data_IF_473208053900
#
_entry.id   IF_473208053900
#
_cell.length_a   1.000
_cell.length_b   1.000
_cell.length_c   1.000
_cell.angle_alpha   90.00
_cell.angle_beta   90.00
_cell.angle_gamma   90.00
#
_symmetry.space_group_name_H-M   'P 1'
#
loop_
_entity.id
_entity.type
_entity.pdbx_description
1 polymer ?
#
# COMPACT_ATOMS: atom_id res chain seq x y z
N UNK A 1 26.73 -21.36 -8.06
CA UNK A 1 26.63 -20.12 -7.22
C UNK A 1 24.85 -20.75 -6.82
N UNK A 2 24.39 -21.18 -6.15
CA UNK A 2 22.83 -21.04 -6.16
C UNK A 2 21.93 -20.55 -5.12
N UNK A 3 21.49 -18.74 -5.54
CA UNK A 3 21.17 -18.01 -5.03
C UNK A 3 19.57 -18.31 -4.82
N UNK A 4 18.73 -18.57 -3.48
CA UNK A 4 17.56 -19.27 -3.89
C UNK A 4 17.15 -17.82 -4.12
N UNK A 5 15.95 -17.60 -4.97
CA UNK A 5 15.22 -16.37 -5.36
C UNK A 5 14.30 -15.66 -4.69
N UNK A 6 13.94 -16.70 -3.84
CA UNK A 6 12.46 -16.45 -2.44
C UNK A 6 12.79 -16.05 -1.44
N UNK A 7 14.10 -15.55 -0.84
CA UNK A 7 14.49 -14.96 0.12
C UNK A 7 15.26 -13.56 0.26
N UNK A 8 15.11 -13.05 1.29
CA UNK A 8 16.28 -11.52 1.30
C UNK A 8 17.39 -12.38 2.13
N UNK A 9 18.38 -11.38 1.50
CA UNK A 9 19.59 -11.82 1.91
C UNK A 9 20.16 -10.89 3.46
N UNK A 10 19.44 -11.66 4.52
CA UNK A 10 19.76 -11.11 5.71
C UNK A 10 20.50 -12.08 6.89
N UNK A 11 21.19 -11.30 7.49
CA UNK A 11 22.26 -12.50 8.38
C UNK A 11 20.97 -12.77 9.62
N UNK A 12 20.41 -14.22 9.84
CA UNK A 12 19.75 -14.78 10.91
C UNK A 12 20.23 -14.57 12.52
N UNK A 13 19.55 -13.06 12.77
CA UNK A 13 19.56 -12.52 13.85
C UNK A 13 18.29 -12.31 14.81
N UNK A 14 18.06 -12.16 16.11
CA UNK A 14 16.96 -11.87 16.66
C UNK A 14 16.36 -11.08 16.34
N UNK A 15 17.23 -9.78 16.46
CA UNK A 15 16.94 -8.36 15.70
C UNK A 15 16.56 -8.14 14.61
N UNK A 16 16.77 -9.17 13.28
CA UNK A 16 16.64 -8.88 11.86
C UNK A 16 15.36 -9.97 11.97
N UNK A 17 15.18 -11.44 12.92
CA UNK A 17 13.57 -11.29 12.84
C UNK A 17 12.24 -10.65 13.28
N UNK A 18 13.22 -9.67 14.35
CA UNK A 18 11.97 -8.75 15.13
C UNK A 18 11.55 -7.46 13.44
N UNK A 19 12.92 -7.26 13.18
CA UNK A 19 12.50 -6.55 11.51
C UNK A 19 11.62 -7.52 10.50
N UNK A 20 11.61 -8.56 10.25
CA UNK A 20 11.33 -9.14 9.25
C UNK A 20 9.76 -9.33 9.37
N UNK A 21 9.33 -9.76 10.80
CA UNK A 21 7.62 -9.51 11.81
C UNK A 21 7.18 -8.18 11.15
N UNK A 22 7.93 -7.45 11.78
CA UNK A 22 7.40 -5.92 11.81
C UNK A 22 6.78 -5.57 10.14
N UNK A 23 8.01 -5.87 9.18
CA UNK A 23 7.84 -6.13 7.92
C UNK A 23 6.22 -6.52 7.25
N UNK A 24 5.95 -8.03 7.71
CA UNK A 24 4.93 -8.50 7.45
C UNK A 24 3.78 -8.47 7.70
N UNK A 25 3.82 -7.69 9.01
CA UNK A 25 2.67 -7.11 9.99
C UNK A 25 2.26 -5.92 8.93
N UNK A 26 3.54 -4.94 8.53
CA UNK A 26 3.42 -3.75 7.81
C UNK A 26 2.93 -4.01 6.48
N UNK A 27 3.27 -5.04 5.44
CA UNK A 27 2.44 -5.64 3.85
C UNK A 27 1.48 -5.92 4.57
N UNK A 28 1.00 -6.72 5.71
CA UNK A 28 -0.69 -7.32 5.50
C UNK A 28 -1.53 -5.96 5.59
N UNK A 29 -0.82 -5.38 6.34
CA UNK A 29 -1.74 -3.71 6.80
C UNK A 29 -2.14 -2.98 5.63
N UNK A 30 -0.72 -2.97 5.04
CA UNK A 30 -0.61 -2.10 3.66
C UNK A 30 -1.35 -2.99 2.35
N UNK A 31 -1.57 -4.44 2.48
CA UNK A 31 -2.45 -5.11 1.18
C UNK A 31 -3.68 -4.70 1.62
N UNK A 32 -4.12 -4.84 2.88
CA UNK A 32 -5.79 -4.62 3.45
C UNK A 32 -6.02 -3.30 3.05
N UNK A 33 -5.54 -2.25 3.07
CA UNK A 33 -5.66 -0.67 3.30
C UNK A 33 -5.65 -0.62 1.28
N UNK A 34 -4.88 -1.12 0.53
CA UNK A 34 -4.70 -0.76 -0.98
C UNK A 34 -5.98 -1.33 -1.65
N UNK A 35 -6.26 -2.89 -1.03
CA UNK A 35 -7.38 -3.38 -1.64
C UNK A 35 -8.77 -2.42 -1.14
N UNK A 36 -8.70 -2.00 0.64
CA UNK A 36 -10.06 -1.10 0.17
C UNK A 36 -9.55 -0.28 -0.55
N UNK A 37 -8.95 0.61 -0.63
CA UNK A 37 -8.72 1.49 -1.89
C UNK A 37 -9.05 1.28 -3.18
N UNK A 38 -8.20 0.17 -3.75
CA UNK A 38 -8.90 -0.39 -5.16
C UNK A 38 -10.57 -0.38 -5.34
N UNK A 39 -10.85 -0.99 -4.38
CA UNK A 39 -12.66 -1.43 -4.56
C UNK A 39 -13.35 -0.29 -4.14
N UNK A 40 -13.01 0.98 -3.30
CA UNK A 40 -13.81 2.37 -3.61
C UNK A 40 -13.68 2.83 -4.74
N UNK A 41 -12.55 3.21 -5.56
CA UNK A 41 -11.41 3.58 -6.91
C UNK A 41 -12.67 2.59 -7.83
N UNK A 42 -12.33 1.53 -7.99
CA UNK A 42 -13.28 0.89 -8.82
C UNK A 42 -15.29 0.98 -8.99
N UNK A 43 -15.70 1.10 -7.79
CA UNK A 43 -16.68 1.18 -7.66
C UNK A 43 -17.21 3.26 -7.87
N UNK A 44 -16.31 4.01 -8.02
CA UNK A 44 -16.69 5.42 -8.55
C UNK A 44 -16.19 5.27 -10.25
N UNK A 45 -15.24 4.34 -10.46
CA UNK A 45 -14.92 4.34 -12.05
C UNK A 45 -16.10 3.97 -12.48
N UNK A 46 -16.39 2.77 -12.02
CA UNK A 46 -18.35 2.14 -12.64
C UNK A 46 -19.54 3.31 -12.47
N UNK A 47 -18.96 4.07 -11.88
CA UNK A 47 -20.36 5.72 -11.57
C UNK A 47 -19.86 6.86 -12.87
N UNK A 48 -18.73 6.80 -13.10
CA UNK A 48 -18.02 7.49 -14.07
C UNK A 48 -18.28 6.95 -15.40
N UNK A 49 -18.46 5.69 -15.71
CA UNK A 49 -18.31 4.99 -17.12
C UNK A 49 -19.95 5.39 -17.20
N UNK A 50 -20.99 5.28 -16.43
CA UNK A 50 -22.45 5.18 -16.67
C UNK A 50 -22.68 6.60 -16.90
N UNK A 51 -21.92 7.58 -16.14
CA UNK A 51 -22.37 9.07 -16.98
C UNK A 51 -21.74 9.72 -17.67
N UNK A 52 -20.22 8.70 -17.94
CA UNK A 52 -19.85 8.89 -19.83
C UNK A 52 -20.99 8.26 -20.68
N UNK A 53 -21.83 7.20 -20.55
CA UNK A 53 -22.47 6.49 -21.36
C UNK A 53 -23.81 7.75 -21.61
N UNK A 54 -24.35 7.89 -20.49
CA UNK A 54 -25.13 9.21 -20.31
C UNK A 54 -24.80 10.18 -21.22
N UNK A 55 -23.20 11.20 -20.92
CA UNK A 55 -23.29 12.10 -21.70
C UNK A 55 -22.99 12.26 -22.56
N UNK A 56 -22.42 10.99 -23.22
CA UNK A 56 -22.68 10.69 -24.41
C UNK A 56 -23.50 10.75 -25.90
N UNK A 57 -24.66 9.85 -24.80
CA UNK A 57 -26.11 9.66 -25.67
C UNK A 57 -26.78 11.34 -25.45
N UNK A 58 -26.67 11.65 -24.51
CA UNK A 58 -26.72 13.53 -24.71
C UNK A 58 -26.22 14.35 -25.64
N UNK A 59 -24.73 14.56 -25.68
CA UNK A 59 -24.07 15.33 -26.72
C UNK A 59 -24.67 14.70 -28.07
N UNK A 60 -24.47 13.41 -28.20
CA UNK A 60 -25.34 13.55 -29.70
C UNK A 60 -26.24 13.62 -30.42
N UNK A 61 -27.23 13.58 -29.33
CA UNK A 61 -28.59 14.75 -29.53
C UNK A 61 -28.34 15.98 -29.76
N UNK A 62 -27.62 16.55 -28.48
CA UNK A 62 -27.45 17.97 -28.38
C UNK A 62 -26.56 18.77 -30.05
N UNK A 63 -25.96 17.73 -30.58
CA UNK A 63 -24.82 17.90 -31.56
C UNK A 63 -25.87 17.31 -32.91
N UNK A 64 -26.84 17.03 -33.18
CA UNK A 64 -27.63 16.65 -34.07
C UNK A 64 -28.69 18.02 -34.16
N UNK A 65 -28.95 18.85 -33.04
CA UNK A 65 -29.74 20.08 -32.90
C UNK A 65 -29.25 20.83 -33.53
N UNK A 66 -27.62 20.54 -32.71
CA UNK A 66 -26.57 22.20 -33.04
C UNK A 66 -26.78 22.21 -35.01
N UNK A 67 -26.05 20.69 -35.30
CA UNK A 67 -26.16 20.59 -37.01
C UNK A 67 -27.41 20.98 -38.06
N UNK A 68 -28.53 21.05 -37.41
CA UNK A 68 -29.76 21.04 -38.06
C UNK A 68 -30.00 22.29 -37.95
N UNK A 69 -30.11 23.07 -36.76
CA UNK A 69 -29.82 24.65 -36.82
C UNK A 69 -28.97 25.02 -37.58
N UNK A 70 -27.44 24.70 -37.54
CA UNK A 70 -26.75 25.36 -38.99
C UNK A 70 -26.86 24.93 -40.53
N UNK A 71 -27.84 23.98 -40.56
CA UNK A 71 -28.47 23.69 -41.73
C UNK A 71 -29.50 25.12 -42.50
N UNK A 72 -30.31 25.00 -41.02
CA UNK A 72 -31.21 26.32 -41.52
C UNK A 72 -30.49 27.61 -41.61
N UNK A 73 -29.60 28.05 -40.70
CA UNK A 73 -28.98 29.08 -40.99
C UNK A 73 -28.22 29.20 -42.80
N UNK A 74 -27.93 28.13 -42.93
CA UNK A 74 -27.38 28.14 -44.19
C UNK A 74 -28.46 28.35 -44.80
N UNK A 75 -29.45 27.76 -45.19
CA UNK A 75 -30.61 27.82 -46.18
C UNK A 75 -31.13 29.47 -46.27
N UNK A 76 -31.32 29.80 -44.81
CA UNK A 76 -31.99 31.54 -44.16
C UNK A 76 -30.93 32.29 -45.06
N UNK A 77 -29.88 32.11 -44.69
CA UNK A 77 -28.32 33.44 -45.34
C UNK A 77 -28.79 33.18 -47.00
N UNK A 78 -28.82 31.77 -47.81
CA UNK A 78 -28.64 32.12 -49.14
C UNK A 78 -27.21 31.98 -49.48
N UNK A 79 -26.32 31.32 -49.10
CA UNK A 79 -25.02 31.18 -49.38
C UNK A 79 -24.15 30.67 -48.10
N UNK A 80 -22.89 30.77 -48.43
CA UNK A 80 -21.34 30.46 -47.35
C UNK A 80 -21.28 31.40 -46.38
N UNK A 81 -21.91 31.54 -45.08
CA UNK A 81 -21.63 32.11 -43.88
C UNK A 81 -20.03 31.86 -43.19
N UNK A 82 -19.59 30.69 -43.71
CA UNK A 82 -18.01 30.30 -43.40
C UNK A 82 -16.97 31.36 -43.21
N UNK A 83 -16.64 32.06 -44.34
CA UNK A 83 -16.09 33.03 -45.03
C UNK A 83 -16.07 34.28 -43.70
N UNK A 84 -17.18 34.38 -43.61
CA UNK A 84 -17.50 35.86 -42.75
C UNK A 84 -17.36 35.49 -41.02
N UNK A 85 -17.32 34.26 -40.51
CA UNK A 85 -17.18 33.71 -39.51
C UNK A 85 -15.67 33.91 -39.04
N UNK A 86 -14.78 33.02 -40.55
CA UNK A 86 -13.52 33.21 -40.26
C UNK A 86 -12.98 34.43 -40.09
N UNK A 87 -13.51 35.48 -40.83
CA UNK A 87 -12.86 36.58 -40.78
C UNK A 87 -12.70 37.44 -39.57
N UNK A 88 -14.39 37.04 -39.05
CA UNK A 88 -14.79 37.97 -37.37
C UNK A 88 -13.56 37.14 -36.63
N UNK A 89 -13.39 35.92 -36.73
CA UNK A 89 -12.68 35.18 -35.58
C UNK A 89 -11.26 35.72 -35.27
N UNK A 90 -11.36 36.59 -34.05
CA UNK A 90 -10.17 37.25 -33.59
C UNK A 90 -9.98 36.53 -32.18
N UNK A 91 -10.74 36.12 -30.87
CA UNK A 91 -10.20 35.71 -29.72
C UNK A 91 -11.64 35.14 -29.34
N UNK A 92 -11.23 34.21 -28.76
CA UNK A 92 -11.94 32.57 -27.75
C UNK A 92 -12.69 33.98 -27.14
N UNK A 93 -14.17 33.65 -27.31
CA UNK A 93 -15.21 33.86 -25.99
C UNK A 93 -15.10 33.22 -24.83
N UNK A 94 -15.69 31.59 -25.87
CA UNK A 94 -15.40 30.68 -24.80
C UNK A 94 -14.08 30.04 -24.38
N UNK A 95 -13.68 29.79 -22.97
CA UNK A 95 -12.58 29.34 -22.55
C UNK A 95 -12.53 28.71 -21.87
N UNK A 96 -11.61 27.75 -21.50
CA UNK A 96 -11.60 26.81 -20.65
C UNK A 96 -10.82 26.98 -19.41
N UNK A 97 -10.99 26.71 -18.18
CA UNK A 97 -10.46 26.52 -17.09
C UNK A 97 -10.06 25.29 -16.01
N UNK A 98 -8.79 24.85 -15.98
CA UNK A 98 -8.31 23.56 -15.24
C UNK A 98 -9.16 23.43 -14.17
N UNK A 99 -9.62 22.91 -12.76
CA UNK A 99 -9.71 22.76 -11.64
C UNK A 99 -9.07 21.41 -11.36
N UNK A 100 -8.82 21.19 -10.21
CA UNK A 100 -8.16 20.10 -9.21
C UNK A 100 -9.72 19.31 -8.92
N UNK A 101 -10.03 18.32 -8.90
CA UNK A 101 -10.87 17.30 -7.68
C UNK A 101 -10.34 16.12 -7.20
N UNK A 102 -10.57 16.46 -5.56
CA UNK A 102 -10.52 14.76 -5.03
C UNK A 102 -11.38 13.92 -5.00
N UNK A 103 -10.79 12.68 -5.84
CA UNK A 103 -11.68 11.36 -5.89
C UNK A 103 -11.17 10.39 -4.92
N UNK A 104 -11.40 10.46 -3.92
CA UNK A 104 -11.26 9.17 -3.17
C UNK A 104 -9.20 9.06 -2.97
N UNK A 105 -8.80 10.34 -2.73
CA UNK A 105 -7.06 10.46 -2.90
C UNK A 105 -6.17 10.41 -3.57
N UNK A 106 -6.55 10.38 -5.44
CA UNK A 106 -6.85 10.61 -6.67
C UNK A 106 -6.92 12.33 -6.98
N UNK A 107 -5.99 12.91 -7.65
CA UNK A 107 -6.30 14.59 -7.80
C UNK A 107 -7.15 14.03 -9.00
N UNK A 108 -7.68 14.61 -9.71
CA UNK A 108 -8.25 14.44 -11.13
C UNK A 108 -8.49 15.73 -11.19
N UNK A 109 -8.35 16.23 -12.80
CA UNK A 109 -8.35 17.19 -13.79
C UNK A 109 -9.71 17.36 -14.03
N UNK A 110 -10.68 18.57 -13.37
CA UNK A 110 -11.89 18.97 -13.94
C UNK A 110 -11.51 20.59 -14.63
N UNK A 111 -12.47 20.29 -15.57
CA UNK A 111 -12.94 21.37 -17.07
C UNK A 111 -14.33 22.36 -16.51
N UNK A 112 -14.06 23.49 -16.37
CA UNK A 112 -14.97 24.71 -15.77
C UNK A 112 -14.82 25.45 -16.85
N UNK A 113 -16.00 25.50 -18.06
CA UNK A 113 -16.60 26.60 -19.33
C UNK A 113 -16.89 28.12 -18.74
N UNK A 114 -15.94 29.07 -19.28
CA UNK A 114 -16.37 30.62 -18.46
C UNK A 114 -16.45 30.68 -20.11
N UNK A 115 -17.31 32.47 -19.89
CA UNK A 115 -17.51 33.03 -21.02
C UNK A 115 -16.98 34.21 -20.85
N UNK A 116 -15.31 34.83 -21.55
CA UNK A 116 -15.19 35.80 -21.30
C UNK A 116 -16.55 36.94 -21.90
N UNK A 117 -16.60 38.09 -21.37
CA UNK A 117 -17.27 39.23 -21.02
C UNK A 117 -16.61 40.31 -21.79
N UNK A 118 -17.20 41.17 -22.74
CA UNK A 118 -16.62 42.12 -23.57
C UNK A 118 -16.08 41.93 -25.13
N UNK A 119 -16.30 40.51 -25.58
CA UNK A 119 -15.93 40.37 -26.76
C UNK A 119 -17.13 39.93 -27.87
N UNK A 120 -17.72 40.87 -27.99
CA UNK A 120 -19.07 40.76 -29.34
C UNK A 120 -18.38 40.92 -30.67
N UNK A 121 -17.52 39.97 -31.18
CA UNK A 121 -16.55 39.98 -32.36
C UNK A 121 -17.71 39.46 -33.40
N UNK A 122 -19.02 39.21 -32.92
CA UNK A 122 -19.73 38.66 -34.10
C UNK A 122 -21.07 39.41 -34.15
N UNK A 123 -20.75 40.64 -33.81
CA UNK A 123 -22.29 41.26 -33.67
C UNK A 123 -22.67 41.93 -34.89
N UNK A 124 -22.02 41.78 -36.19
CA UNK A 124 -22.14 42.45 -37.14
C UNK A 124 -22.65 41.11 -38.53
N UNK A 125 -22.33 39.72 -37.85
CA UNK A 125 -22.80 38.63 -38.62
C UNK A 125 -24.24 38.51 -39.14
N UNK A 126 -24.90 38.79 -40.13
CA UNK A 126 -26.15 37.71 -40.40
C UNK A 126 -27.01 39.50 -40.13
N UNK A 127 -26.52 40.95 -39.94
CA UNK A 127 -26.94 42.10 -40.41
C UNK A 127 -28.23 42.22 -41.61
N UNK A 128 -28.30 40.94 -42.10
CA UNK A 128 -29.32 41.55 -43.58
C UNK A 128 -29.88 40.15 -43.73
N UNK A 129 -29.76 38.88 -43.38
CA UNK A 129 -30.74 37.88 -43.92
C UNK A 129 -30.08 36.43 -42.85
N UNK A 130 -31.43 36.18 -42.13
CA UNK A 130 -31.50 35.38 -41.40
C UNK A 130 -30.52 35.36 -39.85
N UNK A 131 -30.08 36.55 -39.33
CA UNK A 131 -29.89 37.33 -38.14
C UNK A 131 -29.86 36.28 -37.42
N UNK A 132 -31.54 36.04 -36.98
CA UNK A 132 -32.14 35.58 -35.86
C UNK A 132 -32.12 34.38 -35.29
N UNK A 133 -31.90 33.63 -37.19
CA UNK A 133 -31.86 31.68 -37.32
C UNK A 133 -29.98 31.78 -36.97
N UNK A 134 -29.30 32.84 -37.21
CA UNK A 134 -27.55 32.66 -36.75
C UNK A 134 -27.59 32.94 -35.22
N UNK A 135 -28.02 33.66 -34.72
CA UNK A 135 -28.19 33.68 -32.87
C UNK A 135 -28.44 32.93 -32.40
N UNK A 136 -29.37 32.07 -32.26
CA UNK A 136 -30.76 31.02 -32.11
C UNK A 136 -29.47 29.43 -32.73
N UNK A 137 -28.34 29.20 -33.77
CA UNK A 137 -27.48 28.53 -33.96
C UNK A 137 -25.91 28.63 -33.11
N UNK A 138 -25.51 29.99 -32.43
CA UNK A 138 -24.68 30.02 -31.61
C UNK A 138 -24.97 29.66 -30.09
N UNK A 139 -26.12 29.80 -29.98
CA UNK A 139 -26.96 29.86 -28.65
C UNK A 139 -27.02 27.99 -28.51
N UNK A 140 -26.97 27.30 -29.44
CA UNK A 140 -27.11 25.84 -30.23
C UNK A 140 -25.69 25.50 -29.66
N UNK A 141 -24.99 25.99 -30.38
CA UNK A 141 -23.24 25.53 -30.24
C UNK A 141 -23.12 25.72 -29.41
N UNK A 142 -23.09 26.81 -28.27
CA UNK A 142 -22.61 26.98 -26.69
C UNK A 142 -22.84 26.12 -26.06
N UNK A 143 -24.18 25.61 -26.28
CA UNK A 143 -24.34 24.70 -25.23
C UNK A 143 -23.99 23.67 -25.81
N UNK A 144 -23.86 23.33 -26.99
CA UNK A 144 -23.28 21.75 -27.74
C UNK A 144 -21.61 21.80 -27.20
N UNK A 145 -21.14 22.73 -27.59
CA UNK A 145 -19.59 22.63 -26.58
C UNK A 145 -19.64 22.59 -25.21
N UNK A 146 -20.29 23.02 -24.28
CA UNK A 146 -20.46 23.44 -23.01
C UNK A 146 -20.58 21.64 -22.41
N UNK A 147 -21.91 20.71 -23.24
CA UNK A 147 -21.79 19.51 -23.16
C UNK A 147 -20.59 18.44 -23.59
N UNK A 148 -19.68 19.11 -24.38
CA UNK A 148 -18.56 18.08 -24.99
C UNK A 148 -17.53 18.76 -24.08
N UNK A 149 -17.33 20.24 -23.53
CA UNK A 149 -16.39 20.13 -22.22
C UNK A 149 -16.69 19.53 -20.65
N UNK A 150 -17.60 19.59 -20.18
CA UNK A 150 -17.98 17.88 -19.21
C UNK A 150 -17.98 16.84 -19.81
N UNK A 151 -18.08 16.22 -20.82
CA UNK A 151 -17.84 15.17 -21.35
C UNK A 151 -16.68 15.26 -21.61
N UNK A 152 -15.20 15.93 -21.61
CA UNK A 152 -13.74 15.96 -21.98
C UNK A 152 -13.50 16.00 -20.62
N UNK A 153 -14.03 16.59 -19.53
CA UNK A 153 -13.70 16.58 -18.49
C UNK A 153 -13.91 14.74 -17.69
N UNK A 154 -15.13 14.34 -17.93
CA UNK A 154 -15.25 12.95 -17.44
C UNK A 154 -14.26 11.92 -18.07
N UNK A 155 -14.20 11.94 -19.33
CA UNK A 155 -13.28 10.77 -20.02
C UNK A 155 -12.11 10.88 -19.41
N UNK A 156 -11.64 12.33 -19.00
CA UNK A 156 -10.12 12.62 -18.90
C UNK A 156 -9.93 12.32 -17.62
N UNK A 157 -10.63 12.25 -16.61
CA UNK A 157 -10.67 12.17 -15.38
C UNK A 157 -10.84 10.20 -15.62
N UNK A 158 -11.43 9.54 -16.26
CA UNK A 158 -11.74 8.40 -16.17
C UNK A 158 -10.69 7.66 -17.08
N UNK A 159 -9.57 8.31 -17.99
CA UNK A 159 -8.45 7.51 -18.28
C UNK A 159 -7.14 7.84 -17.34
N UNK A 160 -7.23 9.05 -16.39
CA UNK A 160 -6.18 8.94 -15.50
C UNK A 160 -6.69 7.59 -14.20
N UNK A 161 -8.15 7.59 -13.89
CA UNK A 161 -8.21 6.96 -12.94
C UNK A 161 -8.20 5.50 -13.23
N UNK A 162 -8.52 4.98 -14.64
CA UNK A 162 -8.45 4.03 -15.00
C UNK A 162 -6.37 3.55 -14.88
N UNK A 163 -5.64 4.20 -15.10
CA UNK A 163 -4.25 3.88 -14.81
C UNK A 163 -3.85 3.97 -13.31
N UNK A 164 -4.80 5.07 -12.52
CA UNK A 164 -4.32 4.56 -10.87
C UNK A 164 -4.74 3.26 -10.78
N UNK A 165 -5.89 3.03 -10.89
CA UNK A 165 -6.15 1.63 -10.65
C UNK A 165 -5.25 0.13 -10.80
N UNK A 166 -5.47 0.51 -12.24
CA UNK A 166 -3.75 -0.67 -12.37
C UNK A 166 -2.78 -0.91 -11.96
N UNK A 167 -2.19 0.66 -11.63
CA UNK A 167 -1.54 0.84 -10.88
C UNK A 167 -1.48 0.17 -9.22
N UNK A 168 -2.69 0.38 -8.56
CA UNK A 168 -2.98 -0.01 -7.64
C UNK A 168 -2.93 -1.66 -7.78
N UNK A 169 -3.81 -2.37 -8.69
CA UNK A 169 -3.78 -3.72 -8.44
C UNK A 169 -3.09 -4.53 -8.81
N UNK A 170 -2.00 -3.69 -9.27
CA UNK A 170 -0.68 -4.44 -9.72
C UNK A 170 0.41 -4.64 -8.21
N UNK A 171 0.28 -3.18 -7.39
CA UNK A 171 1.09 -3.10 -6.31
C UNK A 171 0.27 -4.34 -5.02
N UNK A 172 -1.33 -4.27 -5.13
CA UNK A 172 -2.16 -5.37 -4.42
C UNK A 172 -1.58 -6.78 -4.54
N UNK A 173 -1.18 -7.34 -5.86
CA UNK A 173 -1.29 -8.25 -6.37
C UNK A 173 0.89 -8.85 -5.99
N UNK A 174 1.36 -7.99 -5.98
CA UNK A 174 2.91 -8.17 -5.89
C UNK A 174 3.07 -8.19 -4.19
N UNK A 175 1.86 -7.21 -3.68
CA UNK A 175 2.28 -7.70 -2.20
C UNK A 175 2.09 -9.24 -2.01
N UNK A 176 0.64 -9.61 -2.21
CA UNK A 176 0.15 -10.78 -1.99
C UNK A 176 1.20 -12.03 -2.42
N UNK A 177 1.42 -11.96 -4.22
CA UNK A 177 2.40 -13.03 -4.47
C UNK A 177 3.53 -12.83 -4.20
N UNK A 178 4.25 -11.90 -3.84
CA UNK A 178 5.88 -11.77 -4.12
C UNK A 178 6.33 -11.75 -2.95
N UNK A 179 6.27 -10.19 -1.88
CA UNK A 179 6.11 -9.97 -1.01
C UNK A 179 6.32 -10.58 0.11
N UNK A 180 4.91 -11.15 0.35
CA UNK A 180 4.49 -11.95 1.35
C UNK A 180 5.09 -13.08 1.92
N UNK A 181 5.01 -13.58 0.32
CA UNK A 181 5.82 -15.33 0.38
C UNK A 181 7.16 -15.10 0.86
N UNK A 182 8.05 -14.05 -0.08
CA UNK A 182 9.39 -13.95 0.37
C UNK A 182 9.69 -13.71 1.97
N UNK A 183 9.04 -12.77 2.47
CA UNK A 183 9.01 -12.50 4.20
C UNK A 183 8.83 -13.63 5.02
N UNK A 184 7.66 -14.13 4.71
CA UNK A 184 7.60 -15.39 5.23
C UNK A 184 8.55 -16.63 5.13
N UNK A 185 9.16 -16.69 4.21
CA UNK A 185 10.13 -17.89 3.84
C UNK A 185 11.81 -17.34 4.15
N UNK A 186 12.09 -16.14 4.14
CA UNK A 186 12.78 -15.41 5.09
C UNK A 186 12.46 -15.56 6.66
N UNK A 187 11.72 -15.42 7.59
CA UNK A 187 10.77 -15.61 8.54
C UNK A 187 11.11 -16.97 8.89
N UNK A 188 10.84 -17.82 8.07
CA UNK A 188 11.23 -19.33 8.39
C UNK A 188 12.70 -19.88 8.77
N UNK A 189 14.01 -19.17 7.16
CA UNK A 189 15.22 -19.41 7.51
C UNK A 189 15.70 -18.62 8.73
N UNK A 190 15.48 -17.78 9.44
CA UNK A 190 16.08 -17.27 10.43
C UNK A 190 15.44 -17.92 11.35
N UNK A 191 14.23 -18.37 11.85
CA UNK A 191 13.71 -19.53 12.81
C UNK A 191 14.62 -20.83 12.75
N UNK A 192 15.03 -21.36 11.76
CA UNK A 192 15.25 -22.52 11.83
C UNK A 192 16.65 -22.40 12.05
N UNK A 193 17.32 -21.18 11.76
CA UNK A 193 19.02 -20.79 11.97
C UNK A 193 19.49 -20.95 13.42
N UNK A 194 17.95 -19.41 14.17
CA UNK A 194 18.35 -19.25 15.35
C UNK A 194 18.03 -20.72 16.14
N UNK A 195 17.49 -21.59 16.06
CA UNK A 195 16.57 -23.00 16.67
C UNK A 195 18.10 -23.72 16.70
N UNK A 196 18.91 -23.95 15.81
CA UNK A 196 20.38 -24.66 15.55
C UNK A 196 21.02 -24.21 16.34
N UNK A 197 21.21 -22.63 16.41
CA UNK A 197 22.12 -22.10 17.10
C UNK A 197 22.06 -22.39 18.50
N UNK A 198 20.59 -22.40 18.99
CA UNK A 198 20.31 -22.12 20.31
C UNK A 198 20.80 -23.75 20.85
N UNK A 199 20.16 -24.90 19.90
CA UNK A 199 20.22 -26.50 20.27
C UNK A 199 22.30 -26.90 20.14
N UNK A 200 22.84 -25.88 19.41
CA UNK A 200 24.16 -26.52 19.81
C UNK A 200 24.80 -26.01 20.83
N UNK A 201 24.21 -24.03 21.37
CA UNK A 201 24.28 -23.70 22.80
C UNK A 201 23.84 -24.63 24.10
N UNK A 202 22.77 -25.21 23.67
CA UNK A 202 22.40 -26.22 24.94
C UNK A 202 23.11 -27.22 24.94
N UNK A 203 23.42 -28.04 23.80
CA UNK A 203 24.59 -29.10 23.52
C UNK A 203 25.91 -28.55 24.33
N UNK A 204 26.57 -27.50 24.21
CA UNK A 204 27.56 -27.14 25.17
C UNK A 204 27.41 -27.09 26.03
N UNK A 205 26.34 -26.18 26.60
CA UNK A 205 25.93 -26.24 27.88
C UNK A 205 26.34 -27.97 28.80
N UNK A 206 25.29 -28.65 27.83
CA UNK A 206 25.05 -30.01 29.22
C UNK A 206 26.05 -30.26 29.16
N UNK A 207 27.34 -30.52 27.94
CA UNK A 207 28.31 -30.88 28.31
C UNK A 207 29.48 -30.25 29.72
N UNK A 208 29.48 -29.08 29.35
CA UNK A 208 30.26 -28.60 30.86
C UNK A 208 29.33 -28.92 31.76
N UNK A 209 27.87 -28.50 32.08
CA UNK A 209 27.85 -29.14 33.34
C UNK A 209 27.52 -30.76 33.39
N UNK A 210 27.67 -31.62 32.19
CA UNK A 210 28.00 -32.66 32.85
C UNK A 210 29.46 -33.47 33.34
N UNK A 211 30.31 -32.21 32.63
CA UNK A 211 31.81 -32.57 33.01
C UNK A 211 32.01 -31.97 34.88
N UNK A 212 31.16 -30.75 35.05
CA UNK A 212 30.98 -30.30 36.42
C UNK A 212 30.89 -31.39 37.13
N UNK A 213 29.69 -32.05 36.58
CA UNK A 213 29.10 -33.15 38.12
C UNK A 213 29.87 -34.41 38.05
N UNK A 214 30.62 -34.61 37.16
CA UNK A 214 32.08 -35.55 36.89
C UNK A 214 33.08 -35.40 38.04
N UNK A 215 33.08 -34.01 37.74
CA UNK A 215 34.45 -33.36 38.51
C UNK A 215 33.92 -33.28 40.16
N UNK A 216 32.88 -33.29 40.52
CA UNK A 216 32.22 -32.46 41.72
C UNK A 216 31.87 -34.61 42.04
N UNK A 217 31.71 -35.23 41.56
CA UNK A 217 31.46 -36.47 41.76
C UNK A 217 32.31 -37.45 42.28
N UNK A 218 33.86 -37.13 40.95
CA UNK A 218 34.91 -37.65 41.96
C UNK A 218 35.77 -37.03 43.11
N UNK A 219 35.45 -35.53 43.30
CA UNK A 219 35.66 -34.88 44.62
C UNK A 219 34.86 -35.25 45.71
N UNK A 220 33.87 -35.49 45.94
CA UNK A 220 33.10 -36.34 46.89
C UNK A 220 33.53 -37.56 47.59
N UNK A 221 33.77 -38.49 45.72
CA UNK A 221 34.21 -39.77 46.44
C UNK A 221 35.86 -39.99 46.39
N UNK A 222 36.52 -39.20 46.76
CA UNK A 222 37.83 -38.75 47.27
C UNK A 222 37.90 -37.85 48.64
N UNK A 223 36.99 -37.44 48.87
CA UNK A 223 36.28 -37.02 50.28
C UNK A 223 35.83 -38.27 51.01
N UNK A 224 35.22 -38.39 50.37
CA UNK A 224 34.57 -40.12 51.23
C UNK A 224 35.69 -41.03 51.77
N UNK A 225 36.56 -41.64 50.13
CA UNK A 225 37.96 -42.25 50.68
C UNK A 225 38.87 -41.55 51.52
N UNK A 226 38.94 -40.62 51.96
CA UNK A 226 40.12 -39.90 52.65
C UNK A 226 39.20 -39.99 54.31
N UNK A 227 37.78 -39.63 54.16
CA UNK A 227 37.18 -40.21 55.59
C UNK A 227 36.93 -41.26 55.72
N UNK A 228 37.00 -42.28 55.11
CA UNK A 228 36.65 -43.74 55.41
C UNK A 228 37.92 -44.31 55.93
N UNK A 229 39.16 -43.31 55.06
CA UNK A 229 40.88 -43.79 55.66
C UNK A 229 40.52 -43.39 57.13
N UNK A 230 40.51 -42.21 57.23
CA UNK A 230 40.39 -41.65 58.63
C UNK A 230 39.59 -42.15 59.92
N UNK A 231 38.24 -42.81 59.28
CA UNK A 231 37.26 -43.91 60.60
C UNK A 231 38.07 -45.03 60.50
N UNK A 232 39.24 -45.32 59.46
CA UNK A 232 39.74 -46.99 59.62
C UNK A 232 40.90 -46.53 60.51
N UNK A 233 41.70 -45.36 60.55
CA UNK A 233 42.62 -44.88 61.44
C UNK A 233 42.20 -44.73 62.85
N UNK A 234 40.95 -44.15 63.04
CA UNK A 234 40.37 -43.93 64.56
C UNK A 234 39.77 -45.29 64.64
N UNK A 235 39.83 -46.42 64.06
CA UNK A 235 39.47 -47.97 64.98
C UNK A 235 40.45 -48.78 65.22
N UNK A 236 41.73 -48.25 64.58
CA UNK A 236 43.15 -49.37 64.61
C UNK A 236 43.60 -48.31 66.28
N UNK A 237 43.11 -47.71 66.98
CA UNK A 237 43.24 -46.99 68.04
C UNK A 237 42.27 -47.29 68.90
N UNK A 238 42.23 -48.91 69.07
CA UNK A 238 41.17 -49.39 70.62
C UNK A 238 42.07 -50.29 71.66
N UNK A 239 42.81 -48.80 72.53
CA UNK A 239 43.26 -49.64 73.92
C UNK A 239 43.49 -48.33 74.28
N UNK A 240 42.34 -47.76 75.67
CA UNK A 240 42.94 -46.74 76.53
C UNK A 240 41.36 -45.82 76.49
N UNK A 241 41.18 -45.45 77.91
CA UNK A 241 40.06 -45.81 78.49
C UNK A 241 39.18 -44.40 78.50
N UNK A 242 37.90 -44.50 78.82
CA UNK A 242 36.64 -43.93 78.68
C UNK A 242 36.58 -42.67 79.57
N UNK A 243 36.54 -41.53 78.72
CA UNK A 243 35.97 -40.67 79.15
C UNK A 243 34.92 -40.41 79.34
N UNK A 244 34.19 -40.06 80.29
CA UNK A 244 32.80 -39.81 80.46
C UNK A 244 33.04 -38.44 80.94
N UNK A 245 32.45 -37.48 80.07
CA UNK A 245 32.52 -35.93 80.19
C UNK A 245 32.21 -35.19 79.00
N UNK A 246 31.33 -34.82 78.40
CA UNK A 246 30.67 -33.74 77.51
C UNK A 246 29.26 -33.97 77.50
N UNK A 247 28.58 -33.24 77.97
CA UNK A 247 27.09 -33.43 78.08
C UNK A 247 27.07 -31.74 77.82
N UNK A 248 26.12 -31.23 76.88
CA UNK A 248 25.64 -30.66 76.14
C UNK A 248 25.83 -29.33 75.04
N UNK A 249 25.55 -29.25 73.84
CA UNK A 249 25.39 -28.14 73.34
C UNK A 249 25.11 -27.85 71.92
N UNK A 250 23.91 -28.13 71.87
CA UNK A 250 22.57 -27.32 71.33
C UNK A 250 22.88 -27.11 69.53
N UNK A 251 21.18 -27.31 68.90
CA UNK A 251 21.44 -26.16 67.45
C UNK A 251 22.17 -26.59 66.46
N UNK A 252 21.12 -26.69 65.03
CA UNK A 252 19.95 -25.85 64.73
C UNK A 252 19.37 -27.25 63.79
N UNK A 253 18.01 -27.33 63.45
CA UNK A 253 16.95 -27.79 62.29
C UNK A 253 17.01 -26.59 61.50
N UNK A 254 16.98 -26.69 60.24
CA UNK A 254 16.65 -25.93 59.22
C UNK A 254 15.70 -26.38 58.42
N UNK A 255 14.46 -26.17 58.00
CA UNK A 255 13.27 -26.00 56.95
C UNK A 255 13.72 -26.53 55.73
#
# INVERSE_FOLDING_TARGET
MSGAPDREAVFPTRQSLGIMKAKLKGAETGHSLLKRKSEALTKRFREITRRIDEAKRKMGRVMQIASFSLAEVTYAVGGDIGYQIQESARSARFRVRTKQENVSGVLLPAFESYVTEGNNDFGLTGLGKGGQQVQRCRETYARAVEALVELASLQTAFVILDEVIKVVNRRVNAIEHVIIPRTENTIKYINSELDELDREEFYRLKKVAGKKQRDTAAADAEIKAKKAARAAEEQGDTSGPGDLLAAEEDNDVIF
#
